data_IF_571821330325
#
_entry.id   IF_571821330325
#
_cell.length_a   1.000
_cell.length_b   1.000
_cell.length_c   1.000
_cell.angle_alpha   90.00
_cell.angle_beta   90.00
_cell.angle_gamma   90.00
#
_symmetry.space_group_name_H-M   'P 1'
#
loop_
_entity.id
_entity.type
_entity.pdbx_description
1 polymer ?
#
# COMPACT_ATOMS: atom_id res chain seq x y z
N UNK A 1 27.12 1.29 -2.93
CA UNK A 1 25.85 -0.22 -2.13
C UNK A 1 24.62 0.24 -2.44
N UNK A 2 24.35 -0.87 -2.84
CA UNK A 2 22.67 -0.62 -2.72
C UNK A 2 21.73 -0.21 -1.37
N UNK A 3 20.87 0.60 -1.67
CA UNK A 3 20.26 1.46 -0.62
C UNK A 3 19.46 -0.16 0.77
N UNK A 4 19.82 -0.12 1.56
CA UNK A 4 19.49 -0.90 2.97
C UNK A 4 17.80 -0.99 2.97
N UNK A 5 17.16 -2.11 2.47
CA UNK A 5 15.92 -2.50 2.39
C UNK A 5 15.44 -3.07 3.86
N UNK A 6 13.59 -2.75 4.44
CA UNK A 6 12.84 -2.97 5.15
C UNK A 6 11.69 -3.48 4.87
N UNK A 7 11.16 -4.64 5.23
CA UNK A 7 9.60 -4.67 4.67
C UNK A 7 8.90 -3.85 5.64
N UNK A 8 7.65 -3.44 5.00
CA UNK A 8 6.65 -2.70 5.77
C UNK A 8 5.76 -3.42 5.07
N UNK A 9 4.70 -2.96 6.19
CA UNK A 9 2.95 -3.51 5.73
C UNK A 9 2.29 -2.12 6.17
N UNK A 10 1.93 -1.85 4.53
CA UNK A 10 0.72 -1.01 4.24
C UNK A 10 -0.51 -1.46 3.88
N UNK A 11 -1.20 -0.71 5.35
CA UNK A 11 -2.95 -0.98 4.79
C UNK A 11 -3.02 0.55 4.84
N UNK A 12 -4.50 0.22 4.24
CA UNK A 12 -5.63 0.82 3.61
C UNK A 12 -6.86 0.58 3.34
N UNK A 13 -7.56 1.27 2.58
CA UNK A 13 -8.96 1.42 2.17
C UNK A 13 -9.31 1.28 0.59
N UNK A 14 -9.49 0.57 -0.16
CA UNK A 14 -10.65 0.69 -1.39
C UNK A 14 -12.01 1.10 -1.46
N UNK A 15 -11.98 2.10 -2.04
CA UNK A 15 -13.68 2.68 -2.67
C UNK A 15 -14.23 2.16 -4.08
N UNK A 16 -14.91 1.73 -3.82
CA UNK A 16 -15.58 1.29 -5.25
C UNK A 16 -16.13 1.78 -5.82
N UNK A 17 -15.94 2.56 -7.00
CA UNK A 17 -16.95 3.56 -7.56
C UNK A 17 -18.43 2.99 -7.79
N UNK A 18 -18.71 1.81 -7.73
CA UNK A 18 -20.17 1.74 -8.01
C UNK A 18 -20.82 1.44 -6.71
N UNK A 19 -20.80 1.46 -5.86
CA UNK A 19 -21.43 1.52 -4.70
C UNK A 19 -21.28 2.18 -2.99
N UNK A 20 -19.68 2.67 -3.73
CA UNK A 20 -18.70 3.18 -2.44
C UNK A 20 -18.74 2.52 -1.37
N UNK A 21 -18.74 0.99 -1.30
CA UNK A 21 -18.18 0.13 -0.29
C UNK A 21 -16.79 0.00 -0.09
N UNK A 22 -16.46 0.27 1.05
CA UNK A 22 -14.99 0.22 1.39
C UNK A 22 -14.42 -1.06 1.73
N UNK A 23 -13.73 -1.71 1.28
CA UNK A 23 -13.01 -3.17 1.48
C UNK A 23 -11.26 -2.35 2.28
N UNK A 24 -10.98 -2.92 3.10
CA UNK A 24 -9.88 -2.91 3.88
C UNK A 24 -8.75 -3.65 3.30
N UNK A 25 -7.39 -3.29 2.96
CA UNK A 25 -6.33 -3.98 2.38
C UNK A 25 -5.21 -4.00 3.57
N UNK A 26 -4.32 -4.34 3.09
CA UNK A 26 -3.32 -4.49 3.74
C UNK A 26 -2.40 -5.65 2.96
N UNK A 27 -1.10 -4.72 2.58
CA UNK A 27 -0.18 -5.21 1.79
C UNK A 27 1.72 -5.22 2.33
N UNK A 28 2.09 -6.02 1.89
CA UNK A 28 3.64 -5.91 2.64
C UNK A 28 4.82 -6.52 1.63
N UNK A 29 5.74 -5.34 1.57
CA UNK A 29 6.50 -4.58 0.32
C UNK A 29 7.58 -4.52 0.93
N UNK A 30 8.94 -4.61 0.08
CA UNK A 30 9.97 -4.59 0.71
C UNK A 30 10.57 -2.66 -0.32
N UNK A 31 10.89 -1.65 1.08
CA UNK A 31 11.45 -0.52 0.21
C UNK A 31 12.29 0.25 1.32
N UNK A 32 12.95 1.27 0.54
CA UNK A 32 13.94 1.96 0.99
C UNK A 32 13.57 2.81 2.48
N UNK A 33 12.43 2.98 2.76
CA UNK A 33 11.88 3.98 3.58
C UNK A 33 10.20 4.06 3.11
N UNK A 34 9.45 4.70 4.11
CA UNK A 34 8.45 4.48 4.50
C UNK A 34 7.65 5.35 3.31
N UNK A 35 7.45 6.12 2.18
CA UNK A 35 7.49 6.62 1.15
C UNK A 35 7.61 6.28 0.17
N UNK A 36 8.88 5.42 0.17
CA UNK A 36 9.12 4.08 -1.72
C UNK A 36 7.53 3.21 -1.10
N UNK A 37 7.57 2.68 0.47
CA UNK A 37 6.56 1.61 0.44
C UNK A 37 5.04 1.97 -0.35
N UNK A 38 4.64 3.39 0.63
CA UNK A 38 3.78 3.76 -0.22
C UNK A 38 3.58 3.83 -1.50
N UNK A 39 4.44 4.93 -2.30
CA UNK A 39 4.85 4.65 -3.80
C UNK A 39 4.12 2.82 -4.23
N UNK A 40 5.02 2.11 -4.03
CA UNK A 40 4.86 0.68 -4.64
C UNK A 40 3.98 0.23 -3.90
N UNK A 41 3.06 0.07 -2.86
CA UNK A 41 1.81 0.22 -3.00
C UNK A 41 0.65 0.84 -3.74
N UNK A 42 0.69 1.88 -4.22
CA UNK A 42 0.23 2.93 -5.06
C UNK A 42 0.05 2.27 -6.15
N UNK A 43 1.30 2.29 -6.57
CA UNK A 43 1.83 1.90 -8.48
C UNK A 43 0.92 0.29 -8.11
N UNK A 44 1.12 -0.55 -7.06
CA UNK A 44 0.29 -1.70 -7.96
C UNK A 44 -1.17 -1.54 -7.44
N UNK A 45 -1.91 -1.19 -6.87
CA UNK A 45 -3.29 -0.51 -6.89
C UNK A 45 -3.75 0.09 -7.69
N UNK A 46 -3.33 1.01 -8.72
CA UNK A 46 -3.69 1.86 -9.73
C UNK A 46 -3.61 0.33 -10.78
N UNK A 47 -2.76 -0.72 -11.09
CA UNK A 47 -2.97 -1.42 -11.85
C UNK A 47 -3.69 -2.87 -11.55
N UNK A 48 -4.07 -3.35 -10.55
CA UNK A 48 -4.56 -4.34 -10.07
C UNK A 48 -5.56 -4.25 -8.97
N UNK A 49 -6.20 -2.82 -9.00
CA UNK A 49 -7.34 -3.10 -8.03
C UNK A 49 -8.69 -2.55 -8.95
N UNK A 50 -10.23 -3.15 -7.93
CA UNK A 50 -10.93 -2.67 -8.90
C UNK A 50 -11.04 -1.05 -9.27
N UNK A 51 -11.90 -0.90 -10.22
CA UNK A 51 -12.38 0.48 -10.61
C UNK A 51 -12.70 1.65 -8.84
N UNK A 52 -11.78 2.80 -8.92
CA UNK A 52 -12.17 2.86 -7.96
C UNK A 52 -11.18 3.65 -7.12
N UNK A 53 -11.11 4.35 -5.78
CA UNK A 53 -9.90 5.12 -5.41
C UNK A 53 -9.29 4.63 -4.48
N UNK A 54 -8.18 4.20 -3.83
CA UNK A 54 -7.77 3.96 -2.74
C UNK A 54 -7.00 5.08 -2.05
N UNK A 55 -7.29 4.89 -0.25
CA UNK A 55 -6.72 5.67 0.81
C UNK A 55 -6.09 4.94 1.56
N UNK A 56 -4.46 5.32 1.69
CA UNK A 56 -3.48 4.32 2.14
C UNK A 56 -3.77 5.28 3.99
N UNK A 57 -3.86 4.28 4.65
CA UNK A 57 -4.30 4.31 6.60
C UNK A 57 -3.26 4.30 7.26
N UNK A 58 -2.68 3.24 7.07
CA UNK A 58 -1.34 2.76 7.93
C UNK A 58 0.00 2.42 7.56
N UNK A 59 1.53 2.52 8.34
CA UNK A 59 2.41 2.35 7.80
C UNK A 59 3.12 1.19 8.83
N UNK A 60 3.52 0.20 8.65
CA UNK A 60 4.24 -0.20 9.80
C UNK A 60 5.97 -0.79 9.25
N UNK A 61 6.77 -0.64 9.89
CA UNK A 61 7.87 -0.92 9.97
C UNK A 61 8.24 -2.35 10.46
N UNK A 62 8.26 -3.69 9.72
CA UNK A 62 8.32 -4.71 10.00
C UNK A 62 9.88 -4.65 10.82
N UNK A 63 10.23 -4.98 12.13
CA UNK A 63 11.60 -5.23 12.68
C UNK A 63 11.73 -6.93 13.13
N UNK A 64 12.64 -7.50 12.47
CA UNK A 64 12.63 -8.85 12.74
C UNK A 64 13.25 -9.03 14.33
#
# INVERSE_FOLDING_TARGET
MPPKQNFFKVSGVLIQNKDNSKHGFSMFVKAIDDNHAVILVREYLKNNAPVGSSIIQGIEKIIE
#
